data_IF_025244367272
#
_entry.id   IF_025244367272
#
_cell.length_a   1.000
_cell.length_b   1.000
_cell.length_c   1.000
_cell.angle_alpha   90.00
_cell.angle_beta   90.00
_cell.angle_gamma   90.00
#
_symmetry.space_group_name_H-M   'P 1'
#
loop_
_entity.id
_entity.type
_entity.pdbx_description
1 polymer ?
#
# COMPACT_ATOMS: atom_id res chain seq x y z
N UNK A 1 -8.17 25.47 -2.73
CA UNK A 1 -7.08 25.05 -1.95
C UNK A 1 -5.73 25.82 -1.83
N UNK A 2 -5.36 25.91 -0.89
CA UNK A 2 -3.90 26.47 -0.64
C UNK A 2 -2.47 26.08 -1.40
N UNK A 3 -1.28 26.54 -2.06
CA UNK A 3 -0.59 25.41 -2.12
C UNK A 3 0.30 24.86 -1.07
N UNK A 4 0.18 25.04 0.49
CA UNK A 4 0.70 25.02 1.00
C UNK A 4 0.26 23.36 1.48
N UNK A 5 -1.49 22.90 1.28
CA UNK A 5 -2.38 21.69 1.73
C UNK A 5 -1.84 20.54 0.57
N UNK A 6 -1.75 21.19 -0.50
CA UNK A 6 -0.83 19.52 -1.62
C UNK A 6 0.58 19.59 -0.93
N UNK A 7 1.56 20.45 -0.36
CA UNK A 7 2.82 19.84 -0.10
C UNK A 7 2.06 19.01 0.66
N UNK A 8 1.51 19.35 1.85
CA UNK A 8 1.80 18.67 3.31
C UNK A 8 1.27 16.86 3.06
N UNK A 9 0.35 16.30 2.29
CA UNK A 9 0.01 15.60 2.11
C UNK A 9 1.01 14.51 1.01
N UNK A 10 1.84 15.17 0.18
CA UNK A 10 2.98 14.41 -0.41
C UNK A 10 3.79 14.27 0.31
N UNK A 11 4.54 14.63 1.51
CA UNK A 11 5.53 14.94 2.29
C UNK A 11 5.11 13.73 3.07
N UNK A 12 3.92 13.29 3.86
CA UNK A 12 3.43 12.33 4.41
C UNK A 12 3.40 10.60 3.87
N UNK A 13 3.24 10.77 2.53
CA UNK A 13 2.64 9.34 1.66
C UNK A 13 4.72 9.09 1.49
N UNK A 14 5.48 10.38 1.03
CA UNK A 14 6.52 9.78 0.36
C UNK A 14 7.83 9.09 1.58
N UNK A 15 7.23 10.39 2.70
CA UNK A 15 7.98 9.78 4.03
C UNK A 15 7.40 8.25 4.56
N UNK A 16 6.13 8.01 4.56
CA UNK A 16 5.78 7.08 5.04
C UNK A 16 6.30 5.44 4.17
N UNK A 17 6.45 5.60 2.97
CA UNK A 17 6.82 4.78 2.04
C UNK A 17 8.38 5.02 2.72
N UNK A 18 9.13 5.80 2.72
CA UNK A 18 10.55 5.88 2.66
C UNK A 18 11.11 5.06 4.24
N UNK A 19 10.37 5.35 5.21
CA UNK A 19 10.13 4.75 6.63
C UNK A 19 9.88 3.20 6.67
N UNK A 20 8.79 2.64 5.79
CA UNK A 20 8.86 1.52 5.50
C UNK A 20 9.70 0.57 5.27
N UNK A 21 10.40 1.18 3.26
CA UNK A 21 11.38 0.78 2.73
C UNK A 21 12.48 0.55 3.92
N UNK A 22 12.65 1.60 4.55
CA UNK A 22 14.28 1.38 5.25
C UNK A 22 13.89 0.65 5.99
N UNK A 23 12.84 0.30 6.84
CA UNK A 23 12.84 -0.62 8.20
C UNK A 23 12.79 -2.20 7.33
N UNK A 24 12.39 -2.12 6.17
CA UNK A 24 12.13 -3.37 5.78
C UNK A 24 13.77 -4.17 4.92
N UNK A 25 14.36 -2.85 4.82
CA UNK A 25 15.83 -3.28 4.55
C UNK A 25 16.74 -3.29 5.34
N UNK A 26 16.58 -2.97 6.24
CA UNK A 26 17.56 -2.56 7.85
C UNK A 26 17.33 -4.44 8.43
N UNK A 27 16.34 -5.11 7.86
CA UNK A 27 16.16 -6.46 8.42
C UNK A 27 16.07 -7.65 7.85
N UNK A 28 16.40 -6.97 6.52
CA UNK A 28 16.63 -8.02 5.18
C UNK A 28 15.40 -8.70 4.73
N UNK A 29 14.39 -7.99 4.99
CA UNK A 29 13.01 -8.57 4.32
C UNK A 29 12.81 -7.79 2.45
N UNK A 30 12.79 -8.33 1.65
CA UNK A 30 12.62 -8.25 0.33
C UNK A 30 11.28 -7.32 0.58
N UNK A 31 11.63 -5.89 -0.18
CA UNK A 31 10.00 -5.11 -0.08
C UNK A 31 10.61 -4.78 -1.91
N UNK A 32 9.38 -4.49 -2.79
CA UNK A 32 8.71 -3.52 -3.42
C UNK A 32 7.79 -2.13 -3.43
N UNK A 33 8.18 -1.32 -3.82
CA UNK A 33 7.58 -0.22 -3.65
C UNK A 33 7.17 0.15 -4.91
N UNK A 34 5.70 0.61 -5.24
CA UNK A 34 5.07 0.50 -6.27
C UNK A 34 4.65 1.89 -5.92
N UNK A 35 3.90 2.68 -7.16
CA UNK A 35 2.35 3.57 -7.11
C UNK A 35 1.51 3.46 -8.65
N UNK A 36 0.30 4.10 -8.85
CA UNK A 36 -0.44 4.09 -9.92
C UNK A 36 -1.11 5.03 -9.94
N UNK A 37 -1.75 5.35 -11.32
CA UNK A 37 -2.32 6.58 -11.26
C UNK A 37 -3.10 5.87 -12.40
N UNK A 38 -4.84 6.63 -13.02
CA UNK A 38 -5.22 6.26 -13.94
C UNK A 38 -6.02 7.80 -14.49
N UNK A 39 -5.51 7.96 -15.70
CA UNK A 39 -5.67 9.33 -16.94
C UNK A 39 -6.59 8.45 -17.59
N UNK A 40 -6.14 7.99 -18.82
CA UNK A 40 -6.86 7.42 -19.75
C UNK A 40 -6.45 5.85 -19.71
N UNK A 41 -5.45 5.57 -18.88
CA UNK A 41 -5.14 4.34 -18.55
C UNK A 41 -4.64 4.25 -17.34
N UNK A 42 -4.96 2.68 -16.46
CA UNK A 42 -4.41 2.42 -15.66
C UNK A 42 -2.43 2.61 -15.92
N UNK A 43 -2.11 3.31 -14.87
CA UNK A 43 -0.25 3.50 -15.25
C UNK A 43 0.13 2.90 -13.99
N UNK A 44 1.01 1.63 -13.65
CA UNK A 44 1.73 1.06 -12.57
C UNK A 44 2.85 1.38 -12.96
N UNK A 45 3.53 2.40 -11.77
CA UNK A 45 5.04 2.59 -11.88
C UNK A 45 5.74 1.56 -10.64
N UNK A 46 6.62 0.99 -11.00
CA UNK A 46 7.57 -0.06 -9.84
C UNK A 46 8.46 1.48 -9.90
N UNK A 47 9.34 2.11 -8.29
CA UNK A 47 10.22 2.70 -7.81
C UNK A 47 11.09 1.38 -7.36
N UNK A 48 10.97 0.83 -6.57
CA UNK A 48 11.90 -0.57 -6.41
C UNK A 48 11.70 -1.53 -6.17
N UNK A 49 12.16 -2.76 -6.43
CA UNK A 49 12.09 -4.06 -7.01
C UNK A 49 12.00 -4.69 -5.53
N UNK A 50 12.46 -6.00 -5.48
CA UNK A 50 12.20 -7.48 -4.34
C UNK A 50 13.88 -7.53 -4.24
N UNK A 51 14.56 -6.67 -5.39
CA UNK A 51 16.32 -7.07 -5.26
C UNK A 51 16.72 -6.15 -4.11
N UNK A 52 17.63 -6.62 -3.85
CA UNK A 52 18.63 -5.80 -2.48
C UNK A 52 18.91 -4.55 -2.70
N UNK A 53 18.38 -3.45 -2.24
CA UNK A 53 18.26 -2.34 -2.25
C UNK A 53 19.71 -1.51 -2.34
N UNK A 54 19.45 -0.70 -3.76
CA UNK A 54 20.67 0.08 -3.92
C UNK A 54 20.38 1.37 -3.00
N UNK A 55 21.48 2.53 -2.87
CA UNK A 55 21.68 3.93 -2.43
C UNK A 55 20.65 4.47 -3.25
N UNK A 56 20.45 4.41 -4.59
CA UNK A 56 19.80 5.12 -5.95
C UNK A 56 17.94 4.95 -5.68
N UNK A 57 17.93 3.75 -4.84
CA UNK A 57 16.71 3.73 -5.28
C UNK A 57 15.80 4.11 -3.94
N UNK A 58 16.15 4.96 -2.44
CA UNK A 58 15.49 5.91 -1.88
C UNK A 58 15.57 6.70 -2.64
N UNK A 59 16.47 7.62 -3.65
CA UNK A 59 15.99 8.61 -4.44
C UNK A 59 14.82 8.75 -4.79
N UNK A 60 14.45 7.43 -5.63
CA UNK A 60 13.45 7.63 -6.80
C UNK A 60 12.18 7.28 -5.97
N UNK A 61 12.10 6.84 -4.41
CA UNK A 61 11.25 7.37 -3.78
C UNK A 61 10.41 8.62 -3.21
N UNK A 62 12.07 9.48 -3.09
CA UNK A 62 11.49 10.90 -2.92
C UNK A 62 11.19 11.81 -4.01
N UNK A 63 11.26 11.04 -5.04
CA UNK A 63 10.58 11.42 -6.52
C UNK A 63 9.23 11.34 -6.60
N UNK A 64 8.42 10.23 -6.00
CA UNK A 64 7.17 10.10 -6.20
C UNK A 64 6.67 11.12 -6.10
N UNK A 65 6.01 11.43 -7.16
CA UNK A 65 4.67 12.38 -7.56
C UNK A 65 3.13 12.17 -8.05
N UNK A 66 2.13 12.54 -6.67
CA UNK A 66 0.91 12.20 -7.47
C UNK A 66 0.64 12.17 -8.75
N UNK A 67 -0.33 11.95 -9.01
CA UNK A 67 -0.95 12.07 -10.93
C UNK A 67 -2.11 11.57 -11.02
N UNK A 68 -3.11 12.35 -11.73
CA UNK A 68 -4.07 11.28 -12.00
C UNK A 68 -5.35 10.97 -11.21
N UNK A 69 -6.30 10.08 -11.06
CA UNK A 69 -7.22 9.72 -10.89
C UNK A 69 -6.93 7.87 -9.86
N UNK A 70 -7.32 7.28 -9.77
CA UNK A 70 -7.13 6.16 -8.87
C UNK A 70 -8.34 4.87 -9.00
N UNK A 71 -7.47 3.73 -9.40
CA UNK A 71 -8.10 2.63 -9.60
C UNK A 71 -7.52 1.71 -9.16
N UNK A 72 -7.74 2.04 -8.12
CA UNK A 72 -7.11 0.71 -7.01
C UNK A 72 -6.82 -0.74 -6.99
N UNK A 73 -8.36 -1.27 -7.65
CA UNK A 73 -8.01 -3.07 -8.00
C UNK A 73 -7.55 -3.51 -8.94
N UNK A 74 -7.17 -2.45 -9.59
CA UNK A 74 -6.48 -3.16 -11.23
C UNK A 74 -5.10 -2.80 -10.59
N UNK A 75 -4.70 -1.73 -9.61
CA UNK A 75 -3.36 -1.90 -9.02
C UNK A 75 -2.88 -2.83 -8.22
N UNK A 76 -4.40 -3.15 -7.07
CA UNK A 76 -3.18 -4.36 -6.18
C UNK A 76 -3.55 -5.40 -6.79
N UNK A 77 -4.17 -5.69 -8.22
CA UNK A 77 -4.24 -7.22 -8.78
C UNK A 77 -3.08 -6.96 -9.47
N UNK A 78 -2.01 -5.84 -10.17
CA UNK A 78 -0.77 -5.97 -10.96
C UNK A 78 0.26 -6.26 -9.57
N UNK A 79 0.44 -5.45 -8.46
CA UNK A 79 0.95 -5.50 -7.01
C UNK A 79 0.90 -7.09 -6.65
N UNK A 80 -0.33 -7.94 -6.62
CA UNK A 80 -0.49 -9.03 -6.06
C UNK A 80 0.28 -10.59 -7.04
N UNK A 81 0.62 -10.00 -8.59
CA UNK A 81 0.91 -10.84 -9.45
C UNK A 81 2.18 -11.04 -9.00
N UNK A 82 3.18 -9.84 -9.05
CA UNK A 82 4.97 -9.62 -8.26
C UNK A 82 4.90 -10.35 -7.26
N UNK A 83 3.76 -10.43 -5.59
CA UNK A 83 3.79 -11.48 -4.69
C UNK A 83 3.22 -12.84 -4.87
N UNK A 84 2.67 -13.49 -5.80
CA UNK A 84 2.40 -14.27 -5.98
C UNK A 84 3.83 -15.19 -6.75
N UNK A 85 4.28 -14.42 -7.11
CA UNK A 85 5.82 -15.37 -8.36
C UNK A 85 6.70 -15.56 -6.70
N UNK A 86 6.85 -14.64 -5.60
CA UNK A 86 7.61 -14.64 -4.13
C UNK A 86 7.17 -16.20 -3.87
N UNK A 87 8.48 -16.75 -3.10
CA UNK A 87 8.63 -18.06 -2.56
C UNK A 87 8.42 -18.22 -0.62
N UNK A 88 8.53 -16.74 -0.51
CA UNK A 88 8.76 -16.72 0.86
C UNK A 88 6.85 -16.65 1.38
N UNK A 89 7.06 -17.68 2.57
CA UNK A 89 5.90 -18.11 3.18
C UNK A 89 4.77 -17.23 3.66
N UNK A 90 5.06 -16.19 3.93
CA UNK A 90 4.86 -14.64 4.34
C UNK A 90 4.50 -13.83 3.44
N UNK A 91 3.79 -13.19 2.93
CA UNK A 91 3.67 -12.10 1.96
C UNK A 91 2.52 -11.51 2.31
N UNK A 92 3.15 -10.23 1.91
CA UNK A 92 2.09 -8.85 2.52
C UNK A 92 2.53 -7.86 1.38
N UNK A 93 1.08 -7.05 1.53
CA UNK A 93 0.53 -5.68 0.56
C UNK A 93 0.55 -5.06 1.87
N UNK A 94 1.05 -3.95 2.00
CA UNK A 94 0.29 -2.54 2.37
C UNK A 94 0.21 -1.30 1.14
N UNK A 95 -0.85 -1.20 1.19
CA UNK A 95 -1.40 -0.09 0.66
C UNK A 95 -1.68 1.09 1.53
N UNK A 96 -1.02 2.20 0.84
CA UNK A 96 -0.95 3.62 1.60
C UNK A 96 -2.42 4.76 0.46
N UNK A 97 -3.55 4.60 1.06
CA UNK A 97 -4.42 5.51 0.87
C UNK A 97 -4.81 6.37 0.82
N UNK A 98 -5.50 7.33 0.59
CA UNK A 98 -5.87 8.66 0.74
C UNK A 98 -7.89 8.20 0.90
N UNK A 99 -7.88 6.90 0.73
CA UNK A 99 -9.59 6.48 0.71
C UNK A 99 -10.68 6.48 -0.06
N UNK A 100 -10.24 7.05 -1.52
CA UNK A 100 -11.34 7.28 -2.32
C UNK A 100 -11.04 7.00 -3.59
N UNK A 101 -11.05 5.36 -3.95
CA UNK A 101 -11.14 4.90 -5.34
C UNK A 101 -11.80 6.48 -6.29
N UNK A 102 -11.36 6.36 -7.03
CA UNK A 102 -11.40 7.74 -7.99
C UNK A 102 -11.46 8.05 -9.25
N UNK A 103 -11.72 6.87 -9.91
CA UNK A 103 -11.41 6.78 -11.91
C UNK A 103 -13.02 6.73 -12.29
N UNK A 104 -12.89 7.31 -13.46
CA UNK A 104 -13.96 7.00 -14.56
C UNK A 104 -14.53 5.57 -14.20
N UNK A 105 -16.14 5.38 -14.17
CA UNK A 105 -16.65 4.65 -13.70
C UNK A 105 -15.95 3.53 -12.98
N UNK A 106 -14.91 3.96 -12.06
CA UNK A 106 -14.98 3.33 -10.99
C UNK A 106 -14.44 3.84 -9.64
N UNK A 107 -15.66 4.17 -8.91
CA UNK A 107 -15.69 4.92 -7.75
C UNK A 107 -16.88 4.05 -6.71
N UNK A 108 -16.97 4.51 -5.12
CA UNK A 108 -18.17 4.48 -5.00
C UNK A 108 -18.00 2.74 -4.28
N UNK A 109 -19.45 2.75 -4.46
CA UNK A 109 -19.38 1.19 -2.99
C UNK A 109 -19.06 0.16 -4.22
N UNK A 110 -19.39 -0.03 -5.92
CA UNK A 110 -18.96 -0.25 -6.49
C UNK A 110 -17.12 -0.79 -6.37
N UNK A 111 -16.91 0.09 -6.89
CA UNK A 111 -15.40 0.00 -6.82
C UNK A 111 -14.75 -0.42 -5.02
N UNK A 112 -15.70 -0.25 -3.86
CA UNK A 112 -15.19 -0.38 -3.09
C UNK A 112 -15.59 -2.13 -2.55
N UNK A 113 -16.78 -2.77 -3.41
CA UNK A 113 -16.92 -4.07 -3.27
C UNK A 113 -15.79 -5.28 -4.07
N UNK A 114 -15.48 -4.20 -4.99
CA UNK A 114 -14.26 -4.85 -6.16
C UNK A 114 -13.01 -4.96 -5.45
N UNK A 115 -12.87 -4.41 -4.78
CA UNK A 115 -11.43 -3.86 -3.19
C UNK A 115 -11.56 -5.27 -2.83
N UNK A 116 -12.85 -5.30 -1.82
CA UNK A 116 -13.43 -6.36 -1.01
C UNK A 116 -12.79 -7.84 -1.83
N UNK A 117 -13.47 -7.70 -2.46
CA UNK A 117 -13.32 -9.66 -3.53
C UNK A 117 -11.80 -9.75 -3.80
N UNK A 118 -11.52 -8.54 -4.12
CA UNK A 118 -9.75 -8.81 -4.80
C UNK A 118 -9.15 -8.99 -3.27
N UNK A 119 -9.51 -8.53 -2.03
CA UNK A 119 -8.67 -9.03 -0.63
C UNK A 119 -8.72 -9.74 -0.42
N UNK A 120 -10.23 -10.80 -0.76
CA UNK A 120 -10.93 -11.82 -0.26
C UNK A 120 -9.96 -12.68 -0.63
N UNK A 121 -10.01 -12.48 -2.49
CA UNK A 121 -8.69 -13.60 -3.75
C UNK A 121 -7.26 -13.62 -2.74
N UNK A 122 -6.86 -12.79 -2.42
CA UNK A 122 -5.34 -12.53 -2.14
C UNK A 122 -5.02 -13.43 -0.73
N UNK A 123 -6.14 -13.18 0.43
CA UNK A 123 -6.36 -13.92 1.63
C UNK A 123 -5.76 -15.34 1.15
N UNK A 124 -7.00 -15.58 0.29
CA UNK A 124 -7.23 -17.34 0.00
C UNK A 124 -5.91 -17.80 -0.94
N UNK A 125 -5.10 -17.05 -1.43
CA UNK A 125 -3.79 -16.95 -1.60
C UNK A 125 -2.19 -17.04 -0.62
N UNK A 126 -2.71 -17.03 0.20
CA UNK A 126 -1.98 -16.40 1.64
C UNK A 126 -1.05 -15.43 1.40
N UNK A 127 -2.22 -13.91 0.99
CA UNK A 127 -1.02 -12.43 0.59
C UNK A 127 -1.63 -12.14 1.92
N UNK A 128 -1.03 -11.23 2.78
CA UNK A 128 -1.93 -10.32 3.73
C UNK A 128 -1.98 -9.47 2.95
N UNK A 129 -3.05 -8.65 2.88
CA UNK A 129 -3.25 -6.67 2.85
C UNK A 129 -4.18 -6.11 4.19
N UNK A 130 -2.76 -5.05 4.14
CA UNK A 130 -3.10 -4.14 4.73
C UNK A 130 -3.43 -2.84 4.09
N UNK A 131 -3.96 -2.05 5.11
CA UNK A 131 -4.14 -0.82 4.43
C UNK A 131 -4.15 0.49 5.29
N UNK A 132 -2.99 1.51 4.77
CA UNK A 132 -3.41 2.63 5.60
C UNK A 132 -3.56 3.84 5.70
N UNK A 133 -4.48 4.26 5.89
CA UNK A 133 -5.16 5.82 5.52
C UNK A 133 -4.04 6.96 5.97
N UNK A 134 -4.12 7.93 4.98
CA UNK A 134 -3.87 9.03 5.17
C UNK A 134 -4.30 10.32 5.54
N UNK A 135 -4.63 11.19 5.89
CA UNK A 135 -5.35 12.39 5.88
C UNK A 135 -7.00 12.22 6.98
N UNK A 136 -8.05 12.77 6.22
CA UNK A 136 -9.28 13.12 6.94
C UNK A 136 -10.01 11.79 6.84
N UNK A 137 -9.97 10.92 5.67
CA UNK A 137 -10.60 9.99 5.22
C UNK A 137 -10.09 8.09 5.57
N UNK A 138 -10.08 7.83 6.68
CA UNK A 138 -9.79 7.13 7.57
C UNK A 138 -11.08 6.30 7.76
N UNK A 139 -12.04 6.31 7.65
CA UNK A 139 -13.23 5.55 8.43
C UNK A 139 -13.43 4.89 6.71
N UNK A 140 -13.58 5.75 6.00
CA UNK A 140 -13.75 5.56 4.21
C UNK A 140 -12.59 4.34 3.96
N UNK A 141 -11.59 4.36 4.28
CA UNK A 141 -10.60 3.33 3.95
C UNK A 141 -11.02 2.15 5.26
N UNK A 142 -11.35 2.22 6.36
CA UNK A 142 -12.04 1.13 7.10
C UNK A 142 -12.81 0.31 6.20
N UNK A 143 -13.61 1.26 5.75
CA UNK A 143 -14.90 0.55 5.51
C UNK A 143 -14.83 -0.02 3.91
N UNK A 144 -13.85 0.34 2.64
CA UNK A 144 -13.45 -0.44 1.80
C UNK A 144 -12.18 -1.31 1.83
N UNK A 145 -11.30 -0.89 2.83
CA UNK A 145 -10.42 -2.77 3.10
C UNK A 145 -10.73 -3.77 4.09
N UNK A 146 -11.95 -3.29 5.56
CA UNK A 146 -12.08 -3.54 6.40
C UNK A 146 -11.33 -3.41 7.62
N UNK A 147 -12.20 -3.33 9.04
CA UNK A 147 -10.82 -2.58 10.20
C UNK A 147 -10.31 -3.63 10.50
N UNK A 148 -10.12 -5.04 10.41
CA UNK A 148 -8.95 -5.49 11.03
C UNK A 148 -7.95 -6.11 9.59
N UNK A 149 -7.51 -4.99 8.49
CA UNK A 149 -6.78 -5.05 7.35
C UNK A 149 -6.89 -3.38 7.59
N UNK A 150 -7.70 -2.37 8.23
CA UNK A 150 -6.60 -0.93 8.61
C UNK A 150 -5.68 -0.71 9.89
N UNK A 151 -4.42 -0.13 9.03
CA UNK A 151 -3.23 0.55 9.92
C UNK A 151 -3.91 2.25 10.46
N UNK A 152 -3.98 2.26 11.40
CA UNK A 152 -3.65 3.96 11.81
C UNK A 152 -2.29 4.49 11.30
N UNK A 153 -2.09 5.10 10.57
CA UNK A 153 -0.58 5.82 10.13
C UNK A 153 -0.44 7.56 10.71
N UNK A 154 -1.49 7.53 11.41
CA UNK A 154 -1.09 9.36 12.09
C UNK A 154 -0.09 8.91 13.03
N UNK A 155 0.39 8.09 13.50
CA UNK A 155 1.97 8.03 14.57
C UNK A 155 2.61 7.47 13.21
N UNK A 156 3.18 8.13 12.78
CA UNK A 156 4.35 7.30 11.92
C UNK A 156 5.75 6.71 12.46
N UNK A 157 5.31 6.61 13.56
CA UNK A 157 6.66 5.86 14.62
C UNK A 157 6.35 4.69 14.54
N UNK A 158 5.10 4.28 14.67
CA UNK A 158 4.35 3.09 14.91
C UNK A 158 4.57 2.37 13.88
N UNK A 159 4.54 2.49 12.10
CA UNK A 159 4.65 2.21 11.36
C UNK A 159 5.85 0.97 11.17
N UNK A 160 6.66 0.90 12.01
CA UNK A 160 8.08 -0.08 12.01
C UNK A 160 7.64 -1.58 12.54
N UNK A 161 6.41 -1.44 13.70
CA UNK A 161 5.81 -2.29 14.56
C UNK A 161 4.55 -3.18 13.78
N UNK A 162 4.45 -2.97 12.51
CA UNK A 162 2.77 -3.11 11.58
C UNK A 162 3.59 -4.36 11.29
N UNK A 163 4.21 -5.05 10.63
CA UNK A 163 5.01 -6.17 10.18
C UNK A 163 5.10 -7.16 10.84
N UNK A 164 5.58 -7.00 11.73
CA UNK A 164 6.05 -7.46 13.46
C UNK A 164 4.40 -8.35 13.79
N UNK A 165 3.72 -6.90 14.05
CA UNK A 165 2.57 -7.60 14.36
C UNK A 165 1.54 -8.78 13.65
N UNK A 166 1.75 -8.50 12.48
CA UNK A 166 1.34 -9.36 11.39
C UNK A 166 1.75 -10.63 11.60
N UNK A 167 3.07 -10.85 11.57
CA UNK A 167 3.88 -12.12 11.37
C UNK A 167 3.30 -12.50 12.61
N UNK A 168 3.51 -11.83 13.29
CA UNK A 168 3.17 -12.65 15.28
C UNK A 168 1.85 -13.22 15.24
N UNK A 169 1.11 -12.73 14.42
CA UNK A 169 -0.92 -13.01 14.59
C UNK A 169 -0.43 -14.24 13.65
N UNK A 170 0.34 -14.41 12.39
CA UNK A 170 0.19 -15.68 11.34
C UNK A 170 1.27 -16.71 12.81
N UNK A 171 1.82 -16.44 13.39
CA UNK A 171 3.22 -17.55 13.86
C UNK A 171 2.27 -18.28 15.09
N UNK A 172 1.37 -17.38 16.09
CA UNK A 172 0.52 -18.41 16.57
C UNK A 172 -0.38 -18.32 16.13
N UNK A 173 -1.29 -18.42 15.10
CA UNK A 173 -2.48 -18.91 14.41
C UNK A 173 -1.98 -20.57 13.72
N UNK A 174 -0.55 -20.37 13.62
CA UNK A 174 0.05 -21.72 13.02
C UNK A 174 0.59 -22.58 14.00
N UNK A 175 0.27 -22.45 15.64
CA UNK A 175 1.19 -23.35 16.82
C UNK A 175 -0.44 -23.66 17.02
#
# INVERSE_FOLDING_TARGET
>A
PSPNALGGYHSDFNYSQMLLYDFATNIDIPVAVAGHSDDCCVSFKLYTGFERASSTEKYRLAQMVPGGRNRDGMAINMASAMLEKRQEEIRMMIIISDGQPNSYAYSGEGAARDIREIIGKLRRKNIEVLAAGIGEDRERVKEIYGNDNYIDISDLSALPKIPTNVVRKKVYAAM
#
